data_IF_005362422548
#
_entry.id   IF_005362422548
#
_cell.length_a   1.000
_cell.length_b   1.000
_cell.length_c   1.000
_cell.angle_alpha   90.00
_cell.angle_beta   90.00
_cell.angle_gamma   90.00
#
_symmetry.space_group_name_H-M   'P 1'
#
loop_
_entity.id
_entity.type
_entity.pdbx_description
1 polymer ?
#
# COMPACT_ATOMS: atom_id res chain seq x y z
N UNK A 1 6.81 21.74 0.86
CA UNK A 1 7.75 20.30 0.30
C UNK A 1 8.88 20.85 -0.23
N UNK A 2 10.09 20.53 0.44
CA UNK A 2 11.41 21.40 0.21
C UNK A 2 11.66 20.80 -1.51
N UNK A 3 12.60 21.53 -2.03
CA UNK A 3 13.45 20.90 -3.47
C UNK A 3 14.70 20.22 -3.28
N UNK A 4 14.77 19.22 -3.55
CA UNK A 4 16.02 18.53 -2.77
C UNK A 4 16.78 17.99 -4.66
N UNK A 5 17.89 18.10 -4.72
CA UNK A 5 18.40 17.14 -5.58
C UNK A 5 19.27 16.08 -5.12
N UNK A 6 18.64 15.00 -5.73
CA UNK A 6 18.93 13.65 -5.93
C UNK A 6 19.18 12.35 -6.37
N UNK A 7 20.38 11.83 -6.86
CA UNK A 7 20.42 10.54 -8.04
C UNK A 7 19.21 9.64 -7.63
N UNK A 8 18.67 9.29 -8.48
CA UNK A 8 17.54 8.15 -8.42
C UNK A 8 17.67 7.11 -9.25
N UNK A 9 18.02 5.86 -8.81
CA UNK A 9 17.76 4.79 -10.01
C UNK A 9 16.36 4.87 -10.81
N UNK A 10 16.26 4.84 -12.35
CA UNK A 10 15.11 5.09 -12.89
C UNK A 10 14.69 3.63 -13.11
N UNK A 11 15.08 2.90 -13.06
CA UNK A 11 14.59 1.78 -13.00
C UNK A 11 13.94 1.08 -11.26
N UNK A 12 13.92 1.32 -10.85
CA UNK A 12 14.17 1.45 -9.41
C UNK A 12 12.43 2.07 -9.16
N UNK A 13 12.87 3.89 -9.60
CA UNK A 13 11.57 4.44 -9.67
C UNK A 13 10.33 3.86 -10.44
N UNK A 14 10.48 3.68 -11.94
CA UNK A 14 9.62 3.27 -12.85
C UNK A 14 9.05 1.81 -12.11
N UNK A 15 9.75 0.98 -11.56
CA UNK A 15 9.28 -0.16 -11.26
C UNK A 15 8.34 0.23 -9.95
N UNK A 16 8.45 1.37 -8.62
CA UNK A 16 7.10 1.70 -7.94
C UNK A 16 6.32 2.22 -8.62
N UNK A 17 6.31 3.35 -9.65
CA UNK A 17 5.38 3.61 -10.48
C UNK A 17 4.28 2.89 -10.98
N UNK A 18 5.03 1.70 -11.55
CA UNK A 18 4.14 0.82 -12.66
C UNK A 18 3.14 0.51 -11.65
N UNK A 19 3.79 -0.31 -9.90
CA UNK A 19 3.36 -1.01 -9.49
C UNK A 19 2.12 -0.36 -8.61
N UNK A 20 2.19 0.61 -8.44
CA UNK A 20 1.52 1.74 -7.40
C UNK A 20 0.29 2.86 -8.82
N UNK A 21 0.62 2.62 -9.58
CA UNK A 21 -0.31 3.77 -11.09
C UNK A 21 0.03 5.56 -10.19
N UNK A 22 1.32 5.85 -10.06
CA UNK A 22 1.79 6.74 -9.84
C UNK A 22 2.15 7.82 -11.06
N UNK A 23 1.69 8.74 -11.44
CA UNK A 23 2.08 9.83 -12.98
C UNK A 23 3.50 10.58 -12.86
N UNK A 24 4.06 10.73 -11.72
CA UNK A 24 5.33 11.34 -11.21
C UNK A 24 6.45 10.52 -10.93
N UNK A 25 7.67 10.97 -10.66
CA UNK A 25 9.03 10.32 -10.15
C UNK A 25 8.47 11.32 -8.33
N UNK A 26 8.35 12.08 -8.48
CA UNK A 26 8.38 12.86 -7.27
C UNK A 26 7.55 11.81 -6.31
N UNK A 27 6.25 11.70 -6.72
CA UNK A 27 4.93 10.82 -5.90
C UNK A 27 5.39 9.08 -5.87
N UNK A 28 5.96 8.67 -6.56
CA UNK A 28 7.05 7.48 -6.26
C UNK A 28 7.77 7.70 -4.59
N UNK A 29 8.83 8.45 -5.07
CA UNK A 29 9.58 8.98 -3.95
C UNK A 29 8.91 9.29 -2.38
N UNK A 30 7.61 9.88 -2.85
CA UNK A 30 7.21 10.17 -1.15
C UNK A 30 6.48 9.28 -1.12
N UNK A 31 5.65 8.26 -1.73
CA UNK A 31 4.86 7.33 -0.91
C UNK A 31 5.99 5.96 -0.61
N UNK A 32 7.07 5.89 -1.27
CA UNK A 32 8.39 4.89 -1.24
C UNK A 32 8.89 5.31 0.63
N UNK A 33 8.99 6.86 0.27
CA UNK A 33 9.72 7.18 1.99
C UNK A 33 8.18 6.84 3.17
N UNK A 34 6.99 7.45 2.63
CA UNK A 34 6.01 7.43 3.83
C UNK A 34 5.74 5.33 3.84
N UNK A 35 5.62 4.82 3.12
CA UNK A 35 6.08 3.43 3.71
C UNK A 35 7.27 2.57 4.24
N UNK A 36 7.92 3.44 4.12
CA UNK A 36 9.25 2.93 4.79
C UNK A 36 9.09 3.70 6.20
N UNK A 37 8.87 4.68 6.45
CA UNK A 37 8.76 5.43 7.49
C UNK A 37 7.39 4.79 8.45
N UNK A 38 6.58 4.38 7.76
CA UNK A 38 5.07 3.69 8.33
C UNK A 38 5.73 2.69 9.02
N UNK A 39 5.69 2.90 10.77
CA UNK A 39 5.84 1.81 11.53
C UNK A 39 4.72 0.47 11.12
N UNK A 40 5.47 -0.57 10.79
CA UNK A 40 4.50 -1.80 10.88
C UNK A 40 3.29 -1.83 12.00
N UNK A 41 2.46 -1.06 11.55
CA UNK A 41 1.11 -1.75 13.10
C UNK A 41 1.07 -2.61 14.14
N UNK A 42 1.43 -2.00 15.07
CA UNK A 42 1.72 -2.79 16.13
C UNK A 42 0.91 -3.59 16.41
N UNK A 43 1.28 -4.76 16.62
CA UNK A 43 0.21 -6.11 17.11
C UNK A 43 -0.56 -6.28 17.70
N UNK A 44 -1.02 -5.53 18.80
CA UNK A 44 -1.77 -4.96 19.52
C UNK A 44 -2.84 -3.99 18.92
N UNK A 45 -2.37 -2.94 18.40
CA UNK A 45 -3.32 -2.28 17.12
C UNK A 45 -4.07 -3.17 15.82
N UNK A 46 -3.17 -4.23 15.75
CA UNK A 46 -3.46 -5.11 14.24
C UNK A 46 -4.74 -5.85 15.00
N UNK A 47 -4.22 -5.86 16.60
CA UNK A 47 -5.56 -6.34 17.30
C UNK A 47 -6.53 -6.22 17.23
N UNK A 48 -6.50 -4.52 17.53
CA UNK A 48 -7.63 -4.15 18.14
C UNK A 48 -8.53 -3.71 16.60
N UNK A 49 -8.48 -3.86 15.80
CA UNK A 49 -9.48 -4.04 14.14
C UNK A 49 -9.65 -5.10 14.27
N UNK A 50 -9.22 -6.53 15.09
CA UNK A 50 -10.21 -7.64 14.93
C UNK A 50 -11.64 -7.53 15.67
N UNK A 51 -12.49 -7.12 14.48
CA UNK A 51 -14.27 -7.54 14.72
C UNK A 51 -14.51 -5.42 13.98
N UNK A 52 -13.82 -5.13 13.26
CA UNK A 52 -13.76 -3.76 12.55
C UNK A 52 -15.10 -4.73 11.06
N UNK A 53 -16.07 -4.36 11.44
CA UNK A 53 -17.06 -5.09 10.74
C UNK A 53 -17.42 -5.30 9.23
N UNK A 54 -17.00 -6.88 9.20
CA UNK A 54 -17.14 -7.44 7.94
C UNK A 54 -18.58 -7.87 7.73
N UNK A 55 -18.92 -6.90 6.78
CA UNK A 55 -20.66 -7.24 6.59
C UNK A 55 -21.03 -7.91 5.29
N UNK A 56 -19.91 -8.72 4.89
CA UNK A 56 -19.62 -9.77 3.29
C UNK A 56 -20.97 -10.59 4.37
N UNK A 57 -21.60 -11.83 3.15
CA UNK A 57 -22.12 -12.93 3.38
C UNK A 57 -21.48 -13.97 3.15
N UNK A 58 -20.35 -14.51 3.61
CA UNK A 58 -19.44 -15.63 3.54
C UNK A 58 -20.07 -17.01 2.41
N UNK A 59 -21.22 -17.09 2.50
CA UNK A 59 -22.44 -17.97 1.76
C UNK A 59 -21.93 -17.69 0.52
N UNK A 60 -22.72 -16.63 0.22
CA UNK A 60 -22.71 -15.81 -1.44
C UNK A 60 -21.35 -16.15 -1.86
N UNK A 61 -20.27 -15.52 -0.95
CA UNK A 61 -18.70 -16.17 -1.75
C UNK A 61 -18.13 -17.38 -1.95
N UNK A 62 -18.52 -17.81 -1.11
CA UNK A 62 -18.06 -19.33 -1.51
C UNK A 62 -19.26 -20.43 -2.56
N UNK A 63 -19.89 -19.67 -2.62
CA UNK A 63 -20.97 -20.56 -3.75
C UNK A 63 -20.35 -20.08 -5.13
N UNK A 64 -19.93 -19.39 -5.28
CA UNK A 64 -18.98 -18.42 -6.67
C UNK A 64 -17.97 -19.40 -7.22
N UNK A 65 -17.90 -20.36 -6.02
CA UNK A 65 -16.34 -21.24 -6.21
C UNK A 65 -16.80 -22.75 -6.81
N UNK A 66 -17.74 -22.90 -6.57
CA UNK A 66 -18.68 -24.77 -6.95
C UNK A 66 -19.10 -24.58 -8.00
N UNK A 67 -19.58 -23.56 -8.80
CA UNK A 67 -20.07 -23.81 -10.06
C UNK A 67 -19.09 -24.04 -11.27
#
# INVERSE_FOLDING_TARGET
MARTNIDIDEDACRAVMDRFGLATKRDAVNLALRHLAAEALDIDDARSLRGSGWEGDLDELRSSRAS
#
